data_IF_543624940029
#
_entry.id   IF_543624940029
#
_cell.length_a   1.000
_cell.length_b   1.000
_cell.length_c   1.000
_cell.angle_alpha   90.00
_cell.angle_beta   90.00
_cell.angle_gamma   90.00
#
_symmetry.space_group_name_H-M   'P 1'
#
loop_
_entity.id
_entity.type
_entity.pdbx_description
1 polymer ?
#
# COMPACT_ATOMS: atom_id res chain seq x y z
N UNK A 1 8.94 -18.51 -5.95
CA UNK A 1 8.60 -17.32 -6.91
C UNK A 1 9.46 -16.68 -6.09
N UNK A 2 10.41 -16.04 -6.90
CA UNK A 2 11.49 -15.35 -6.08
C UNK A 2 11.06 -13.56 -6.34
N UNK A 3 10.75 -13.71 -5.19
CA UNK A 3 10.74 -11.93 -4.37
C UNK A 3 11.88 -11.22 -4.54
N UNK A 4 11.35 -9.85 -5.60
CA UNK A 4 12.31 -9.13 -5.32
C UNK A 4 11.90 -7.80 -5.42
N UNK A 5 12.51 -6.82 -4.50
CA UNK A 5 12.11 -5.68 -4.41
C UNK A 5 13.04 -4.40 -4.20
N UNK A 6 12.90 -3.16 -4.48
CA UNK A 6 13.72 -1.89 -4.03
C UNK A 6 14.72 -2.26 -2.34
N UNK A 7 15.90 -1.81 -2.17
CA UNK A 7 16.23 -1.89 -1.34
C UNK A 7 15.81 -1.00 0.00
N UNK A 8 15.23 -0.32 -0.44
CA UNK A 8 14.42 1.16 0.57
C UNK A 8 13.17 0.27 1.15
N UNK A 9 12.24 -0.79 0.05
CA UNK A 9 11.00 -1.01 0.68
C UNK A 9 10.73 -1.27 1.62
N UNK A 10 11.75 -2.08 2.47
CA UNK A 10 11.42 -2.33 3.53
C UNK A 10 11.39 -1.06 5.08
N UNK A 11 12.16 -0.13 4.43
CA UNK A 11 12.07 1.46 4.96
C UNK A 11 10.96 2.14 5.27
N UNK A 12 10.09 1.68 4.31
CA UNK A 12 9.18 2.65 4.07
C UNK A 12 7.78 2.28 5.27
N UNK A 13 7.20 3.35 5.84
CA UNK A 13 6.88 3.25 7.51
C UNK A 13 5.66 4.41 6.91
N UNK A 14 4.23 3.99 6.99
CA UNK A 14 3.22 5.19 6.77
C UNK A 14 3.69 6.21 7.80
N UNK A 15 3.83 7.72 7.27
CA UNK A 15 3.46 9.06 8.80
C UNK A 15 2.39 8.95 8.92
N UNK A 16 0.85 8.80 8.57
CA UNK A 16 -0.25 8.67 9.18
C UNK A 16 -0.59 10.06 9.02
N UNK A 17 -0.89 10.77 10.38
CA UNK A 17 -1.73 12.32 10.23
C UNK A 17 -0.55 13.06 10.07
N UNK A 18 0.48 12.99 9.78
CA UNK A 18 1.76 14.16 8.97
C UNK A 18 2.02 14.17 7.37
N UNK A 19 0.94 13.23 6.93
CA UNK A 19 0.92 13.32 5.53
C UNK A 19 0.11 14.64 5.62
N UNK A 20 0.35 15.65 3.91
CA UNK A 20 -0.49 16.95 3.47
C UNK A 20 -0.97 16.46 2.33
N UNK A 21 -0.66 15.16 1.92
CA UNK A 21 -1.48 14.18 0.95
C UNK A 21 -1.93 12.90 0.86
N UNK A 22 -2.94 12.85 2.38
CA UNK A 22 -3.33 11.55 2.74
C UNK A 22 -3.80 10.57 1.60
N UNK A 23 -3.86 9.46 1.46
CA UNK A 23 -4.63 8.54 0.81
C UNK A 23 -6.09 8.29 1.13
N UNK A 24 -6.14 8.71 2.30
CA UNK A 24 -7.77 8.82 3.19
C UNK A 24 -8.70 10.21 2.39
N UNK A 25 -8.00 11.14 1.82
CA UNK A 25 -8.18 12.03 1.10
C UNK A 25 -8.44 12.27 -0.50
N UNK A 26 -8.38 10.95 -1.13
CA UNK A 26 -7.99 10.60 -2.57
C UNK A 26 -9.19 10.49 -3.22
N UNK A 27 -10.39 10.56 -3.72
CA UNK A 27 -11.31 10.09 -4.46
C UNK A 27 -10.94 8.72 -5.21
N UNK A 28 -11.18 7.94 -4.24
CA UNK A 28 -10.73 6.23 -4.84
C UNK A 28 -11.42 5.21 -4.01
N UNK A 29 -11.82 4.33 -4.91
CA UNK A 29 -12.72 3.04 -4.25
C UNK A 29 -11.94 2.42 -3.15
N UNK A 30 -12.19 2.26 -1.72
CA UNK A 30 -11.83 1.09 -0.81
C UNK A 30 -12.60 0.33 -1.01
N UNK A 31 -12.26 -1.03 -1.24
CA UNK A 31 -12.78 -2.12 -1.44
C UNK A 31 -12.24 -2.97 0.11
N UNK A 32 -13.39 -3.86 0.78
CA UNK A 32 -12.73 -4.62 1.71
C UNK A 32 -13.02 -6.07 1.53
N UNK A 33 -11.94 -6.38 2.00
CA UNK A 33 -11.99 -8.00 2.06
C UNK A 33 -12.73 -8.55 2.72
N UNK A 34 -13.40 -9.75 1.96
CA UNK A 34 -14.28 -10.63 2.71
C UNK A 34 -14.39 -10.64 4.29
N UNK A 35 -13.03 -10.93 4.71
CA UNK A 35 -12.37 -11.45 6.19
C UNK A 35 -12.84 -10.10 6.90
N UNK A 36 -12.06 -9.20 6.19
CA UNK A 36 -12.54 -8.01 7.51
C UNK A 36 -13.56 -7.32 7.13
N UNK A 37 -14.34 -7.56 6.51
CA UNK A 37 -15.67 -7.14 6.43
C UNK A 37 -16.31 -7.89 7.26
N UNK A 38 -16.15 -9.29 7.54
CA UNK A 38 -17.14 -10.29 8.49
C UNK A 38 -16.40 -9.94 9.37
N UNK A 39 -15.33 -9.12 9.81
CA UNK A 39 -14.71 -8.65 11.16
C UNK A 39 -15.72 -7.25 12.04
N UNK A 40 -15.60 -7.00 10.68
CA UNK A 40 -16.46 -5.28 10.86
C UNK A 40 -17.70 -5.63 11.32
N UNK A 41 -18.21 -6.72 10.59
CA UNK A 41 -19.83 -7.05 11.17
C UNK A 41 -19.75 -7.02 12.32
N UNK A 42 -18.95 -7.94 13.17
CA UNK A 42 -19.65 -9.03 14.74
C UNK A 42 -18.65 -7.77 15.36
N UNK A 43 -17.97 -6.55 15.04
CA UNK A 43 -16.98 -5.17 15.92
C UNK A 43 -18.81 -4.78 17.25
N UNK A 44 -18.35 -5.17 18.27
CA UNK A 44 -19.07 -4.09 19.36
C UNK A 44 -18.13 -3.01 19.71
N UNK A 45 -19.47 -2.34 20.07
CA UNK A 45 -18.97 -1.10 20.38
C UNK A 45 -19.68 0.22 19.70
N UNK A 46 -19.29 1.57 20.01
CA UNK A 46 -19.36 2.41 19.04
C UNK A 46 -17.98 2.78 17.59
N UNK A 47 -16.95 2.04 17.75
CA UNK A 47 -15.92 1.73 16.59
C UNK A 47 -16.49 0.98 15.40
N UNK A 48 -17.22 -0.04 16.15
CA UNK A 48 -17.96 -0.94 14.84
C UNK A 48 -18.99 -0.79 14.39
N UNK A 49 -20.12 0.23 15.02
CA UNK A 49 -21.53 0.79 14.80
C UNK A 49 -20.51 2.24 13.50
N UNK A 50 -19.58 2.71 13.97
CA UNK A 50 -19.18 4.13 12.93
C UNK A 50 -18.34 2.61 11.93
N UNK A 51 -17.89 1.80 11.87
CA UNK A 51 -17.64 1.36 10.51
C UNK A 51 -18.60 0.58 9.88
N UNK A 52 -19.11 0.02 10.53
CA UNK A 52 -20.62 -1.07 9.56
C UNK A 52 -21.34 0.49 9.43
N UNK A 53 -21.37 1.78 9.42
CA UNK A 53 -22.14 2.69 9.39
C UNK A 53 -21.63 2.93 7.55
N UNK A 54 -20.45 3.10 7.54
CA UNK A 54 -19.36 3.44 6.96
C UNK A 54 -19.25 2.69 5.67
N UNK A 55 -19.70 1.32 5.76
CA UNK A 55 -19.67 0.30 4.60
C UNK A 55 -21.23 0.24 3.56
N UNK A 56 -20.78 0.15 2.16
CA UNK A 56 -21.91 0.16 2.22
C UNK A 56 -21.27 -1.46 1.03
N UNK A 57 -22.40 -1.84 0.05
CA UNK A 57 -22.75 -2.97 -0.78
C UNK A 57 -23.06 -4.48 -0.15
N UNK A 58 -22.79 -5.72 -0.77
CA UNK A 58 -23.60 -6.82 -0.62
C UNK A 58 -22.03 -7.71 0.06
N UNK A 59 -22.52 -8.65 0.46
CA UNK A 59 -21.33 -9.69 0.64
C UNK A 59 -20.68 -10.12 -0.69
N UNK A 60 -19.15 -10.05 -0.67
CA UNK A 60 -18.32 -10.00 -1.69
C UNK A 60 -18.06 -8.48 -2.60
N UNK A 61 -18.75 -7.94 -2.01
CA UNK A 61 -18.64 -6.13 -2.57
C UNK A 61 -18.60 -5.24 -1.69
N UNK A 62 -18.14 -5.24 -0.60
CA UNK A 62 -18.15 -4.42 0.67
C UNK A 62 -17.21 -2.85 0.13
N UNK A 63 -17.62 -2.01 0.48
CA UNK A 63 -16.35 -0.68 0.21
C UNK A 63 -16.83 0.34 1.39
N UNK A 64 -15.75 1.65 1.44
CA UNK A 64 -16.50 2.19 2.16
C UNK A 64 -16.57 3.45 1.42
N UNK A 65 -17.50 4.35 1.55
CA UNK A 65 -18.18 5.45 0.82
C UNK A 65 -17.40 6.72 1.22
N UNK A 66 -16.94 7.18 -0.20
CA UNK A 66 -15.91 8.49 0.36
C UNK A 66 -16.98 9.51 0.26
N UNK A 67 -17.07 10.40 1.08
CA UNK A 67 -18.25 11.66 0.92
C UNK A 67 -16.92 12.92 1.23
N UNK A 68 -17.62 13.44 -0.26
CA UNK A 68 -16.27 14.62 -0.59
C UNK A 68 -15.09 14.24 -0.66
N UNK A 69 -14.67 13.44 -0.88
CA UNK A 69 -13.28 12.49 -1.71
C UNK A 69 -12.30 12.67 -0.33
N UNK A 70 -13.42 12.27 0.92
CA UNK A 70 -12.72 11.75 2.01
C UNK A 70 -13.27 10.41 2.67
N UNK A 71 -12.15 9.81 3.32
CA UNK A 71 -12.86 8.46 3.73
C UNK A 71 -13.74 9.07 5.14
N UNK A 72 -14.68 8.29 5.41
CA UNK A 72 -15.50 8.71 6.44
C UNK A 72 -14.84 8.48 7.78
N UNK A 73 -13.80 7.22 7.53
CA UNK A 73 -13.39 7.00 8.91
C UNK A 73 -11.44 8.04 8.72
N UNK A 74 -11.42 8.96 8.48
CA UNK A 74 -10.73 9.74 8.86
C UNK A 74 -10.97 11.22 9.33
N UNK A 75 -10.28 10.53 10.69
CA UNK A 75 -10.58 11.73 11.83
C UNK A 75 -10.11 13.49 11.50
N UNK A 76 -10.14 14.38 12.42
CA UNK A 76 -10.26 16.11 11.90
C UNK A 76 -8.35 15.91 12.27
N UNK A 77 -8.07 15.33 13.50
CA UNK A 77 -6.67 15.05 13.68
C UNK A 77 -5.71 14.37 12.46
N UNK A 78 -6.16 13.67 11.34
CA UNK A 78 -5.48 13.49 10.06
C UNK A 78 -5.35 11.87 10.66
N UNK A 79 -5.74 11.46 11.37
CA UNK A 79 -5.57 9.88 12.05
C UNK A 79 -6.62 9.05 11.56
N UNK A 80 -6.45 7.70 10.90
CA UNK A 80 -7.80 6.43 10.73
C UNK A 80 -8.15 6.46 12.01
N UNK A 81 -10.03 6.38 12.23
CA UNK A 81 -10.07 5.91 13.04
C UNK A 81 -10.16 4.22 13.36
N UNK A 82 -9.78 3.34 12.39
CA UNK A 82 -9.95 1.77 12.63
C UNK A 82 -8.46 2.06 13.32
N UNK A 83 -7.17 2.28 13.00
CA UNK A 83 -6.16 2.72 13.99
C UNK A 83 -6.10 3.05 15.32
N UNK A 84 -6.77 4.41 15.53
CA UNK A 84 -6.78 5.02 16.53
C UNK A 84 -7.53 4.11 17.48
N UNK A 85 -8.77 3.34 17.28
CA UNK A 85 -9.71 3.05 18.14
C UNK A 85 -9.92 1.46 18.23
N UNK A 86 -9.31 0.68 17.51
CA UNK A 86 -8.81 -0.99 17.06
C UNK A 86 -8.14 -1.74 16.93
N UNK A 87 -6.74 -0.76 16.55
CA UNK A 87 -5.88 -0.93 15.89
C UNK A 87 -5.22 -1.49 14.73
N UNK A 88 -3.96 -1.49 14.24
CA UNK A 88 -3.67 -1.60 12.67
C UNK A 88 -3.90 -2.89 11.97
N UNK A 89 -4.15 -3.81 13.00
CA UNK A 89 -4.80 -5.04 12.47
C UNK A 89 -5.83 -5.48 12.39
N UNK A 90 -6.89 -4.45 12.17
CA UNK A 90 -8.13 -4.65 12.00
C UNK A 90 -8.17 -3.23 10.63
N UNK A 91 -7.47 -3.18 9.82
CA UNK A 91 -7.69 -2.58 8.36
C UNK A 91 -7.66 -3.34 7.89
N UNK A 92 -8.67 -2.76 6.38
CA UNK A 92 -8.75 -3.96 4.94
C UNK A 92 -7.25 -4.19 4.56
N UNK A 93 -7.43 -5.24 3.68
CA UNK A 93 -5.83 -5.24 2.79
C UNK A 93 -5.74 -4.15 2.14
N UNK A 94 -6.48 -3.38 1.43
CA UNK A 94 -5.88 -2.63 0.56
C UNK A 94 -5.53 -1.54 1.61
N UNK A 95 -5.73 -1.02 2.54
CA UNK A 95 -5.45 0.01 3.35
C UNK A 95 -4.12 -0.06 4.14
N UNK A 96 -4.25 -1.68 4.82
CA UNK A 96 -3.22 -2.31 5.36
C UNK A 96 -1.83 -2.87 4.11
N UNK A 97 -1.66 -2.59 3.19
CA UNK A 97 -1.03 -3.10 2.14
C UNK A 97 -0.53 -2.03 1.55
N UNK A 98 -1.48 -0.21 1.42
CA UNK A 98 -0.96 0.80 0.60
C UNK A 98 0.14 1.69 0.99
N UNK A 99 1.09 1.89 0.36
CA UNK A 99 1.15 1.76 -1.44
C UNK A 99 1.60 0.56 -1.81
N UNK A 100 1.80 -0.09 -1.53
CA UNK A 100 2.40 -1.74 -2.06
C UNK A 100 1.80 -2.21 -2.77
N UNK A 101 2.59 -2.74 -3.70
CA UNK A 101 2.09 -3.24 -5.02
C UNK A 101 2.94 -4.64 -5.47
N UNK A 102 2.16 -5.28 -6.18
CA UNK A 102 3.11 -6.80 -6.66
C UNK A 102 2.76 -7.00 -8.09
N UNK A 103 3.53 -7.24 -8.86
CA UNK A 103 3.76 -7.83 -10.16
C UNK A 103 4.84 -9.53 -10.48
N UNK A 104 3.78 -9.70 -10.89
CA UNK A 104 3.85 -11.30 -11.11
C UNK A 104 4.44 -11.40 -12.71
N UNK A 105 5.93 -12.07 -12.71
CA UNK A 105 6.51 -12.14 -13.81
C UNK A 105 7.31 -13.32 -14.23
N UNK A 106 6.67 -14.21 -14.61
CA UNK A 106 7.25 -15.79 -14.45
C UNK A 106 7.44 -16.15 -13.70
N UNK A 107 8.92 -16.53 -12.93
CA UNK A 107 9.37 -17.24 -11.66
C UNK A 107 9.50 -15.72 -10.74
N UNK A 108 9.64 -14.50 -11.32
CA UNK A 108 9.83 -14.07 -10.28
C UNK A 108 8.60 -13.19 -9.71
N UNK A 109 8.07 -12.14 -9.00
CA UNK A 109 7.62 -11.67 -7.84
C UNK A 109 8.37 -10.08 -7.85
N UNK A 110 8.15 -8.87 -8.39
CA UNK A 110 8.02 -7.66 -7.90
C UNK A 110 7.67 -6.73 -7.37
N UNK A 111 8.09 -6.85 -5.93
CA UNK A 111 7.02 -5.93 -4.78
C UNK A 111 7.67 -4.48 -4.90
N UNK A 112 7.20 -3.49 -4.61
CA UNK A 112 7.10 -1.90 -4.99
C UNK A 112 6.22 -1.69 -3.93
N UNK A 113 6.72 -0.02 -4.16
CA UNK A 113 5.86 1.20 -3.40
C UNK A 113 5.19 2.26 -4.14
N UNK A 114 4.23 2.51 -4.50
CA UNK A 114 3.70 3.27 -5.82
C UNK A 114 3.74 5.05 -5.53
N UNK A 115 3.64 5.37 -5.89
CA UNK A 115 4.42 6.82 -6.58
C UNK A 115 3.57 8.09 -5.87
N UNK A 116 1.79 7.60 -5.92
CA UNK A 116 0.81 8.35 -5.06
C UNK A 116 0.59 8.47 -4.14
N UNK A 117 1.91 7.74 -3.26
CA UNK A 117 2.03 7.98 -1.42
C UNK A 117 3.30 8.98 -1.33
N UNK A 118 3.14 10.42 -0.81
CA UNK A 118 4.18 11.11 -0.67
C UNK A 118 5.69 10.47 -0.09
N UNK A 119 5.37 9.20 1.62
CA UNK A 119 6.21 8.82 1.96
C UNK A 119 7.18 8.17 0.63
N UNK A 120 6.81 7.31 -0.24
CA UNK A 120 7.13 6.37 -1.03
C UNK A 120 7.62 7.24 -2.01
N UNK A 121 7.42 8.76 -2.26
CA UNK A 121 8.34 9.64 -3.24
C UNK A 121 9.59 10.38 -1.79
N UNK A 122 9.28 10.66 -0.88
CA UNK A 122 10.48 11.03 0.06
C UNK A 122 11.39 9.88 0.19
N UNK A 123 11.33 8.64 0.03
CA UNK A 123 11.85 8.03 0.18
C UNK A 123 12.90 7.62 -0.83
N UNK A 124 12.22 7.46 -2.13
CA UNK A 124 12.73 7.66 -3.57
C UNK A 124 13.50 8.44 -3.50
N UNK A 125 13.12 9.90 -4.09
CA UNK A 125 14.15 11.19 -3.73
C UNK A 125 15.20 10.86 -2.45
N UNK A 126 15.02 10.89 -1.12
CA UNK A 126 15.97 10.69 -0.47
C UNK A 126 17.30 10.13 -0.53
N UNK A 127 16.44 9.22 -1.45
CA UNK A 127 18.15 7.89 -2.25
C UNK A 127 18.95 8.81 -2.73
N UNK A 128 20.19 8.74 -2.71
CA UNK A 128 21.78 9.51 -2.76
C UNK A 128 22.33 8.29 -3.83
N UNK A 129 22.13 7.06 -3.68
CA UNK A 129 23.07 5.82 -4.63
C UNK A 129 22.19 5.93 -5.49
N UNK A 130 22.60 4.87 -6.83
CA UNK A 130 21.65 4.07 -7.71
C UNK A 130 20.66 2.87 -7.01
N UNK A 131 19.40 2.82 -7.67
CA UNK A 131 18.30 2.11 -7.02
C UNK A 131 18.98 0.75 -7.22
N UNK A 132 18.58 0.03 -6.34
CA UNK A 132 19.37 -1.76 -5.99
C UNK A 132 17.99 -2.09 -5.65
N UNK A 133 18.27 -3.47 -6.07
CA UNK A 133 16.95 -4.10 -5.34
C UNK A 133 17.61 -5.22 -4.98
N UNK A 134 16.80 -6.23 -4.15
CA UNK A 134 17.05 -7.36 -3.01
C UNK A 134 16.16 -8.38 -3.50
N UNK A 135 16.90 -9.67 -3.74
CA UNK A 135 15.86 -10.67 -3.31
C UNK A 135 15.82 -11.31 -1.84
N UNK A 136 14.64 -11.73 -1.75
CA UNK A 136 14.33 -12.21 -0.09
C UNK A 136 15.03 -13.64 0.54
N UNK A 137 15.32 -14.46 -0.98
CA UNK A 137 16.12 -15.47 -0.15
C UNK A 137 17.71 -15.03 -0.32
N UNK A 138 18.31 -14.24 -0.95
CA UNK A 138 19.95 -13.68 -0.65
C UNK A 138 19.95 -12.51 -0.25
N UNK A 139 20.88 -12.45 0.34
CA UNK A 139 21.19 -10.84 0.71
C UNK A 139 22.07 -10.18 -0.63
N UNK A 140 21.98 -10.48 -1.47
CA UNK A 140 22.62 -9.84 -3.11
C UNK A 140 21.44 -9.01 -3.29
N UNK A 141 22.38 -7.60 -3.32
CA UNK A 141 22.13 -6.43 -3.99
C UNK A 141 22.63 -6.30 -5.47
N UNK A 142 21.70 -5.95 -6.31
CA UNK A 142 21.82 -6.08 -7.94
C UNK A 142 20.90 -4.64 -8.65
N UNK A 143 21.65 -4.12 -9.86
CA UNK A 143 21.60 -3.12 -10.12
C UNK A 143 20.20 -3.31 -11.24
N UNK A 144 19.03 -2.19 -11.53
CA UNK A 144 18.69 -2.37 -12.27
C UNK A 144 18.28 -2.89 -14.02
N UNK A 145 19.57 -3.24 -14.56
CA UNK A 145 20.05 -3.66 -15.90
C UNK A 145 19.86 -5.26 -15.38
N UNK A 146 20.87 -5.54 -13.72
CA UNK A 146 21.04 -7.05 -13.49
C UNK A 146 19.41 -7.97 -13.34
N UNK A 147 18.36 -6.36 -12.96
CA UNK A 147 17.47 -7.46 -12.84
C UNK A 147 16.60 -7.93 -13.98
N UNK A 148 16.89 -6.87 -14.95
CA UNK A 148 16.13 -7.22 -16.19
C UNK A 148 16.74 -8.02 -17.05
N UNK A 149 17.49 -8.25 -17.25
CA UNK A 149 18.63 -9.31 -17.76
C UNK A 149 17.91 -10.78 -16.75
N UNK A 150 17.74 -11.23 -15.74
CA UNK A 150 17.53 -12.02 -14.53
C UNK A 150 16.33 -12.63 -15.36
N UNK A 151 15.25 -11.75 -15.42
CA UNK A 151 14.30 -11.61 -16.19
C UNK A 151 13.57 -11.87 -17.45
N UNK A 152 14.39 -12.24 -18.10
CA UNK A 152 14.45 -12.17 -19.85
C UNK A 152 14.07 -10.61 -20.09
N UNK A 153 13.57 -9.61 -19.90
CA UNK A 153 13.70 -8.90 -20.58
C UNK A 153 14.93 -7.56 -20.96
N UNK A 154 14.79 -6.54 -21.57
CA UNK A 154 15.84 -5.87 -22.57
C UNK A 154 15.02 -4.29 -21.92
N UNK A 155 15.85 -3.45 -21.72
CA UNK A 155 15.94 -1.95 -21.81
C UNK A 155 15.98 -2.07 -23.28
N UNK A 156 15.19 -0.80 -24.19
CA UNK A 156 15.24 -0.31 -25.18
C UNK A 156 16.86 -0.05 -25.18
N UNK A 157 17.60 0.46 -26.76
CA UNK A 157 18.81 0.96 -26.58
C UNK A 157 18.83 2.95 -26.41
N UNK A 158 17.61 3.05 -26.43
CA UNK A 158 17.50 4.60 -26.60
C UNK A 158 17.36 5.42 -24.64
N UNK A 159 17.24 3.83 -24.03
CA UNK A 159 16.88 4.60 -22.29
C UNK A 159 18.56 4.35 -21.61
N UNK A 160 19.68 4.06 -22.39
CA UNK A 160 20.88 3.76 -21.85
C UNK A 160 21.82 5.53 -22.33
N UNK A 161 21.09 6.46 -23.06
CA UNK A 161 21.81 7.66 -23.55
C UNK A 161 21.85 8.43 -22.50
#
# INVERSE_FOLDING_TARGET
MISVYPAFYKDFRCKADRCVHSCCMQNWDIDIDEATAMKYLVMTGEPGETIRTSMAGTKGNRRFIMKDGRCPLLQEDGLCRIIAETGEENLCDICAMHPRFFVENGNFELAGVGLACEESVALLLSNSTPLLFMEDSASSLFDFPTLLSAMGCSLPEEALS
#
